data_IF_248702781837
#
_entry.id   IF_248702781837
#
_cell.length_a   1.000
_cell.length_b   1.000
_cell.length_c   1.000
_cell.angle_alpha   90.00
_cell.angle_beta   90.00
_cell.angle_gamma   90.00
#
_symmetry.space_group_name_H-M   'P 1'
#
loop_
_entity.id
_entity.type
_entity.pdbx_description
1 polymer ?
#
# COMPACT_ATOMS: atom_id res chain seq x y z
N UNK A 1 30.62 -35.77 0.97
CA UNK A 1 29.22 -35.68 -0.22
C UNK A 1 28.23 -35.19 0.49
N UNK A 2 28.18 -33.94 0.52
CA UNK A 2 26.97 -33.16 1.44
C UNK A 2 26.38 -32.57 0.33
N UNK A 3 25.35 -33.11 0.08
CA UNK A 3 24.23 -32.88 -0.91
C UNK A 3 23.18 -31.60 -0.34
N UNK A 4 23.93 -30.23 -0.93
CA UNK A 4 23.38 -28.96 -0.78
C UNK A 4 21.64 -29.02 -1.01
N UNK A 5 20.57 -28.84 -0.57
CA UNK A 5 19.23 -28.35 -0.33
C UNK A 5 19.05 -27.66 -1.12
N UNK A 6 18.53 -27.41 -2.36
CA UNK A 6 17.93 -26.61 -3.37
C UNK A 6 17.04 -25.06 -2.14
N UNK A 7 17.92 -23.88 -1.89
CA UNK A 7 17.16 -22.91 -1.65
C UNK A 7 15.71 -22.84 -2.47
N UNK A 8 14.73 -23.37 -1.93
CA UNK A 8 13.38 -23.03 -2.57
C UNK A 8 12.87 -21.91 -2.57
N UNK A 9 12.63 -21.28 -3.50
CA UNK A 9 12.33 -20.16 -4.45
C UNK A 9 11.19 -19.73 -3.18
N UNK A 10 11.60 -19.22 -2.68
CA UNK A 10 9.82 -18.27 -2.05
C UNK A 10 8.67 -17.79 -2.75
N UNK A 11 8.20 -19.06 -3.18
CA UNK A 11 6.86 -18.18 -3.99
C UNK A 11 6.09 -16.93 -3.90
N UNK A 12 6.46 -16.19 -3.91
CA UNK A 12 5.90 -14.70 -3.65
C UNK A 12 4.32 -14.71 -4.03
N UNK A 13 3.37 -14.43 -2.82
CA UNK A 13 2.26 -14.53 -3.20
C UNK A 13 2.10 -13.31 -4.48
N UNK A 14 1.34 -14.06 -5.33
CA UNK A 14 0.94 -13.05 -6.31
C UNK A 14 -0.36 -11.95 -5.87
N UNK A 15 -0.86 -11.31 -5.94
CA UNK A 15 -1.72 -10.00 -5.73
C UNK A 15 -2.42 -10.11 -6.85
N UNK A 16 -3.49 -9.99 -5.94
CA UNK A 16 -5.19 -9.85 -6.92
C UNK A 16 -4.76 -9.34 -8.20
N UNK A 17 -4.24 -8.31 -8.08
CA UNK A 17 -4.27 -7.19 -9.00
C UNK A 17 -2.93 -6.48 -9.53
N UNK A 18 -2.34 -7.28 -9.19
CA UNK A 18 -0.63 -6.61 -9.87
C UNK A 18 -0.42 -6.69 -11.40
N UNK A 19 -1.25 -7.17 -12.10
CA UNK A 19 -1.06 -7.16 -13.24
C UNK A 19 -1.60 -6.05 -14.05
N UNK A 20 -2.27 -4.79 -13.45
CA UNK A 20 -3.08 -3.48 -13.81
C UNK A 20 -1.81 -2.53 -13.52
N UNK A 21 -1.88 -2.12 -14.61
CA UNK A 21 -0.90 -0.68 -14.42
C UNK A 21 -1.44 0.80 -14.89
N UNK A 22 -2.92 0.79 -14.76
CA UNK A 22 -4.20 1.72 -14.93
C UNK A 22 -4.61 1.42 -16.05
N UNK A 23 -5.71 2.31 -16.44
CA UNK A 23 -6.90 2.44 -17.16
C UNK A 23 -7.24 2.22 -18.47
N UNK A 24 -5.98 1.65 -19.11
CA UNK A 24 -5.62 1.90 -20.36
C UNK A 24 -6.27 2.23 -21.57
N UNK A 25 -6.63 3.66 -21.17
CA UNK A 25 -7.35 4.50 -22.17
C UNK A 25 -6.28 5.01 -23.35
N UNK A 26 -6.81 5.70 -24.36
CA UNK A 26 -5.98 6.74 -25.47
C UNK A 26 -5.86 8.14 -25.08
N UNK A 27 -5.16 8.77 -26.06
CA UNK A 27 -4.96 10.27 -25.76
C UNK A 27 -6.34 10.76 -25.71
N UNK A 28 -7.10 10.14 -25.94
CA UNK A 28 -8.21 10.87 -26.94
C UNK A 28 -9.18 10.00 -25.65
N UNK A 29 -8.91 9.63 -24.69
CA UNK A 29 -9.70 9.10 -23.40
C UNK A 29 -10.85 7.72 -23.78
N UNK A 30 -10.72 7.04 -24.99
CA UNK A 30 -11.21 6.29 -25.33
C UNK A 30 -10.46 4.76 -24.51
N UNK A 31 -11.56 3.83 -24.18
CA UNK A 31 -10.67 2.55 -23.69
C UNK A 31 -10.72 1.45 -24.83
N UNK A 32 -9.29 1.23 -25.17
CA UNK A 32 -9.12 -0.01 -25.36
C UNK A 32 -9.91 -1.33 -24.46
N UNK A 33 -9.63 -2.75 -25.27
CA UNK A 33 -10.28 -3.71 -25.02
C UNK A 33 -9.48 -4.63 -24.03
N UNK A 34 -8.13 -4.62 -23.68
CA UNK A 34 -7.16 -5.08 -22.84
C UNK A 34 -5.81 -4.40 -22.68
N UNK A 35 -5.57 -3.20 -22.63
CA UNK A 35 -4.50 -2.52 -22.83
C UNK A 35 -4.24 -1.98 -21.20
N UNK A 36 -2.88 -2.05 -20.55
CA UNK A 36 -2.42 -1.85 -19.84
C UNK A 36 -2.94 -2.88 -18.25
N UNK A 37 -3.31 -4.34 -19.15
CA UNK A 37 -3.75 -5.41 -17.90
C UNK A 37 -5.40 -5.36 -17.60
N UNK A 38 -6.20 -4.47 -17.95
CA UNK A 38 -7.36 -3.99 -18.00
C UNK A 38 -8.24 -4.71 -18.85
N UNK A 39 -9.17 -5.59 -18.39
CA UNK A 39 -10.11 -5.95 -20.10
C UNK A 39 -11.51 -5.80 -19.08
N UNK A 40 -12.15 -5.15 -20.58
CA UNK A 40 -13.77 -4.94 -20.59
C UNK A 40 -13.93 -3.76 -19.98
N UNK A 41 -15.35 -3.52 -19.05
CA UNK A 41 -15.66 -2.16 -18.62
C UNK A 41 -15.06 -0.68 -19.25
N UNK A 42 -15.56 -0.65 -20.98
CA UNK A 42 -14.94 0.44 -20.92
C UNK A 42 -15.77 1.58 -20.79
N UNK A 43 -17.13 1.65 -20.87
CA UNK A 43 -17.65 2.78 -20.32
C UNK A 43 -17.16 3.43 -19.04
N UNK A 44 -16.75 2.76 -18.15
CA UNK A 44 -16.50 2.49 -16.46
C UNK A 44 -14.95 3.16 -16.80
N UNK A 45 -14.45 2.82 -17.19
CA UNK A 45 -12.85 3.18 -17.49
C UNK A 45 -12.66 4.69 -17.92
N UNK A 46 -13.19 4.88 -19.31
CA UNK A 46 -13.64 5.84 -19.67
C UNK A 46 -14.34 6.96 -19.00
N UNK A 47 -15.25 6.73 -18.04
CA UNK A 47 -16.08 7.54 -16.86
C UNK A 47 -14.86 7.45 -15.68
N UNK A 48 -14.00 7.25 -15.32
CA UNK A 48 -13.01 7.08 -14.77
C UNK A 48 -11.46 7.74 -14.98
N UNK A 49 -11.65 7.55 -16.40
CA UNK A 49 -10.73 8.65 -16.85
C UNK A 49 -11.07 10.15 -16.70
N UNK A 50 -12.38 10.32 -17.12
CA UNK A 50 -12.85 11.75 -17.10
C UNK A 50 -12.56 12.28 -15.40
N UNK A 51 -13.20 11.09 -14.84
CA UNK A 51 -12.40 11.83 -13.26
C UNK A 51 -11.18 12.43 -13.01
N UNK A 52 -10.11 10.83 -13.97
CA UNK A 52 -8.72 11.57 -13.20
C UNK A 52 -8.66 13.30 -13.81
N UNK A 53 -9.06 13.40 -15.04
CA UNK A 53 -8.84 14.90 -15.69
C UNK A 53 -9.35 15.99 -15.01
N UNK A 54 -10.68 15.41 -14.26
CA UNK A 54 -11.01 16.48 -13.13
C UNK A 54 -10.18 16.90 -11.73
N UNK A 55 -9.50 15.99 -11.24
CA UNK A 55 -8.43 15.26 -10.39
C UNK A 55 -7.14 16.35 -10.89
N UNK A 56 -6.97 15.92 -12.00
CA UNK A 56 -5.64 16.40 -12.21
C UNK A 56 -5.28 18.03 -12.62
N UNK A 57 -6.76 18.46 -12.68
CA UNK A 57 -7.28 20.07 -13.02
C UNK A 57 -7.44 20.83 -11.85
N UNK A 58 -7.42 19.68 -10.55
CA UNK A 58 -8.07 20.39 -9.45
C UNK A 58 -9.11 20.63 -9.30
N UNK A 59 -10.03 19.87 -9.86
CA UNK A 59 -11.61 20.45 -10.34
C UNK A 59 -12.50 19.51 -9.42
N UNK A 60 -12.18 18.52 -8.80
CA UNK A 60 -12.79 17.16 -7.86
C UNK A 60 -12.70 17.52 -6.68
N UNK A 61 -12.07 18.56 -6.02
CA UNK A 61 -12.30 18.94 -4.44
C UNK A 61 -13.78 18.60 -3.95
N UNK A 62 -14.44 18.23 -2.83
CA UNK A 62 -15.44 18.20 -3.06
C UNK A 62 -16.47 17.15 -2.87
N UNK A 63 -15.92 16.35 -3.81
CA UNK A 63 -16.83 15.64 -4.47
C UNK A 63 -16.33 13.64 -4.34
N UNK A 64 -16.73 12.97 -4.51
CA UNK A 64 -16.48 11.72 -4.42
C UNK A 64 -16.88 10.77 -5.73
N UNK A 65 -16.18 9.28 -5.88
CA UNK A 65 -16.61 8.49 -7.41
C UNK A 65 -17.22 7.31 -6.15
N UNK A 66 -18.33 7.18 -6.72
CA UNK A 66 -19.07 5.84 -6.65
C UNK A 66 -19.11 4.61 -7.58
N UNK A 67 -18.51 3.50 -7.25
CA UNK A 67 -18.65 2.11 -8.28
C UNK A 67 -19.37 1.59 -7.89
N UNK A 68 -20.71 1.62 -8.31
CA UNK A 68 -21.76 0.58 -8.08
C UNK A 68 -22.11 -0.40 -8.71
N UNK A 69 -22.11 -2.08 -8.89
CA UNK A 69 -21.93 -2.98 -9.54
C UNK A 69 -22.46 -4.15 -8.79
N UNK A 70 -22.57 -5.50 -9.35
CA UNK A 70 -22.62 -6.79 -8.97
C UNK A 70 -21.16 -6.58 -8.18
N UNK A 71 -21.02 -7.97 -7.56
CA UNK A 71 -19.87 -8.33 -7.19
C UNK A 71 -18.89 -9.33 -8.43
N UNK A 72 -17.58 -9.13 -8.47
CA UNK A 72 -16.39 -9.34 -9.48
C UNK A 72 -16.57 -8.74 -10.51
N UNK A 73 -17.34 -7.43 -10.80
CA UNK A 73 -17.00 -6.85 -11.74
C UNK A 73 -15.96 -5.99 -11.85
N UNK A 74 -14.91 -5.79 -11.19
CA UNK A 74 -13.55 -4.97 -11.14
C UNK A 74 -13.81 -3.87 -10.59
N UNK A 75 -14.74 -3.26 -9.35
CA UNK A 75 -14.59 -2.41 -8.63
C UNK A 75 -13.43 -2.04 -8.05
N UNK A 76 -12.87 -2.83 -7.17
CA UNK A 76 -11.16 -2.52 -7.08
C UNK A 76 -10.41 -2.35 -7.54
N UNK A 77 -10.38 -2.95 -8.75
CA UNK A 77 -9.23 -3.44 -10.00
C UNK A 77 -9.41 -1.68 -10.64
N UNK A 78 -10.53 -1.20 -10.90
CA UNK A 78 -10.47 0.44 -11.42
C UNK A 78 -10.29 1.27 -10.51
N UNK A 79 -10.60 1.20 -8.59
CA UNK A 79 -10.17 2.34 -7.68
C UNK A 79 -8.63 1.71 -8.10
N UNK A 80 -7.92 0.63 -8.25
CA UNK A 80 -6.24 0.91 -8.32
C UNK A 80 -6.13 1.20 -9.61
N UNK A 81 -6.69 1.11 -10.75
CA UNK A 81 -6.05 1.40 -11.77
C UNK A 81 -6.37 3.14 -11.70
N UNK A 82 -6.86 3.97 -11.56
CA UNK A 82 -7.21 5.11 -11.11
C UNK A 82 -6.20 5.89 -10.40
N UNK A 83 -5.61 4.85 -8.68
CA UNK A 83 -4.32 5.35 -8.00
C UNK A 83 -3.00 5.37 -9.09
N UNK A 84 -3.12 4.05 -9.99
CA UNK A 84 -1.69 3.89 -10.60
C UNK A 84 -1.96 4.95 -11.58
N UNK A 85 -2.98 5.83 -12.31
CA UNK A 85 -2.55 6.90 -13.26
C UNK A 85 -2.45 8.46 -12.55
N UNK A 86 -2.80 8.17 -11.52
CA UNK A 86 -2.27 9.54 -10.25
C UNK A 86 -1.03 9.61 -9.99
N UNK A 87 0.06 8.42 -10.25
CA UNK A 87 1.48 8.14 -10.41
C UNK A 87 1.47 7.16 -9.03
N UNK A 88 2.99 6.23 -9.19
CA UNK A 88 3.33 5.17 -8.85
C UNK A 88 3.40 6.18 -6.90
N UNK A 89 4.04 7.41 -6.99
CA UNK A 89 4.32 8.04 -5.55
C UNK A 89 3.16 7.73 -5.09
N UNK A 90 1.87 8.26 -5.30
CA UNK A 90 0.01 8.57 -5.05
C UNK A 90 -0.27 7.70 -4.10
N UNK A 91 -0.39 7.87 -2.68
CA UNK A 91 -0.68 6.76 -1.62
C UNK A 91 -1.94 6.59 -1.70
N UNK A 92 -1.98 4.90 -1.97
CA UNK A 92 -3.45 4.42 -2.33
C UNK A 92 -3.75 3.72 -0.40
N UNK A 93 -4.79 4.05 0.25
CA UNK A 93 -5.13 3.55 1.23
C UNK A 93 -6.46 2.62 0.69
N UNK A 94 -6.93 1.70 0.64
CA UNK A 94 -8.10 0.89 0.50
C UNK A 94 -8.95 0.65 1.97
N UNK A 95 -9.60 0.42 2.03
CA UNK A 95 -10.59 -0.02 3.45
C UNK A 95 -11.64 -0.74 3.41
N UNK A 96 -12.01 -1.66 4.26
CA UNK A 96 -13.39 -1.77 3.74
C UNK A 96 -14.74 -1.47 4.79
N UNK A 97 -15.85 -1.16 4.68
CA UNK A 97 -16.54 0.04 5.45
C UNK A 97 -17.35 -1.13 6.57
N UNK A 98 -16.74 -2.81 7.19
CA UNK A 98 -16.87 -2.97 8.19
C UNK A 98 -15.69 -2.97 9.40
N UNK A 99 -14.42 -2.18 8.70
CA UNK A 99 -13.50 -1.96 9.64
C UNK A 99 -13.90 -0.86 10.59
N UNK A 100 -14.33 -0.12 9.90
CA UNK A 100 -14.86 1.00 10.95
C UNK A 100 -15.76 1.07 12.55
N UNK A 101 -16.11 -0.20 12.19
CA UNK A 101 -16.55 -1.11 13.45
C UNK A 101 -15.55 -1.57 14.15
N UNK A 102 -14.86 -0.88 15.37
CA UNK A 102 -13.79 -1.55 16.18
C UNK A 102 -14.42 -1.84 17.49
N UNK A 103 -14.91 -2.13 18.81
CA UNK A 103 -14.88 -2.28 20.00
C UNK A 103 -13.55 -0.72 20.77
N UNK A 104 -12.76 -1.38 20.37
CA UNK A 104 -11.38 -0.52 20.81
C UNK A 104 -11.37 1.29 20.66
N UNK A 105 -11.73 1.63 19.45
CA UNK A 105 -11.31 3.21 18.79
C UNK A 105 -12.84 3.69 18.36
N UNK A 106 -12.81 4.89 18.39
CA UNK A 106 -13.90 5.18 17.78
C UNK A 106 -14.25 5.22 16.31
N UNK A 107 -14.96 4.83 15.65
CA UNK A 107 -15.73 5.01 13.92
C UNK A 107 -14.69 5.96 13.38
N UNK A 108 -15.30 7.41 14.28
CA UNK A 108 -14.68 8.79 13.50
C UNK A 108 -13.00 8.76 13.29
N UNK A 109 -12.49 7.86 14.64
CA UNK A 109 -11.24 8.05 14.72
C UNK A 109 -10.76 7.18 13.27
N UNK A 110 -11.50 6.15 13.37
CA UNK A 110 -10.66 4.92 12.67
C UNK A 110 -10.67 5.99 11.06
N UNK A 111 -11.76 6.22 10.57
CA UNK A 111 -11.92 7.03 9.46
C UNK A 111 -10.60 8.28 9.21
N UNK A 112 -10.66 9.02 10.33
CA UNK A 112 -9.60 10.06 10.09
C UNK A 112 -8.43 9.40 10.05
N UNK A 113 -8.08 8.37 10.51
CA UNK A 113 -6.74 7.59 10.39
C UNK A 113 -6.53 7.64 9.22
N UNK A 114 -7.58 6.76 8.68
CA UNK A 114 -7.55 5.85 6.96
C UNK A 114 -7.51 7.44 5.76
N UNK A 115 -8.12 8.20 6.33
CA UNK A 115 -8.18 9.95 5.34
C UNK A 115 -6.83 10.27 5.84
N UNK A 116 -6.30 10.80 6.63
CA UNK A 116 -4.39 10.55 6.89
C UNK A 116 -3.38 9.82 6.09
N UNK A 117 -3.48 9.10 6.23
CA UNK A 117 -2.87 7.59 5.71
C UNK A 117 -3.15 7.79 3.81
N UNK A 118 -4.22 8.05 3.19
CA UNK A 118 -4.33 8.64 2.20
C UNK A 118 -3.85 10.03 1.40
N UNK A 119 -3.49 10.20 2.38
CA UNK A 119 -2.84 11.76 1.98
C UNK A 119 -1.49 11.61 2.12
N UNK A 120 -0.50 11.54 1.23
CA UNK A 120 1.26 11.72 1.07
C UNK A 120 1.42 13.45 1.42
N UNK A 121 2.87 13.59 2.21
CA UNK A 121 3.50 14.70 1.94
C UNK A 121 4.98 14.25 1.43
N UNK A 122 5.25 15.20 1.09
CA UNK A 122 6.91 15.12 -0.17
C UNK A 122 7.36 16.02 0.72
N UNK A 123 8.61 15.57 1.69
CA UNK A 123 9.12 16.79 2.27
C UNK A 123 10.61 16.70 1.55
N UNK A 124 11.36 18.22 1.00
CA UNK A 124 12.57 18.09 0.21
C UNK A 124 13.39 18.47 1.59
N UNK A 125 14.36 17.90 1.73
CA UNK A 125 15.47 17.95 2.76
C UNK A 125 16.48 18.28 2.11
N UNK A 126 17.51 19.50 2.38
CA UNK A 126 18.34 20.04 1.88
C UNK A 126 19.66 19.24 3.19
N UNK A 127 20.43 18.36 2.92
CA UNK A 127 21.21 17.90 4.17
C UNK A 127 22.48 17.94 3.90
N UNK A 128 23.53 18.55 4.54
CA UNK A 128 24.59 18.52 4.52
C UNK A 128 25.24 17.32 4.91
N UNK A 129 26.01 16.71 3.84
CA UNK A 129 26.79 15.37 3.66
C UNK A 129 28.25 14.75 3.51
N UNK A 130 28.87 14.56 4.34
CA UNK A 130 30.21 13.92 4.20
C UNK A 130 30.37 12.40 3.34
N UNK A 131 30.56 12.37 2.60
CA UNK A 131 30.58 11.07 1.35
C UNK A 131 31.53 10.43 1.06
N UNK A 132 32.49 9.89 1.06
CA UNK A 132 33.79 9.21 0.72
C UNK A 132 34.24 7.88 0.75
N UNK A 133 35.35 7.41 0.44
CA UNK A 133 36.13 6.04 1.00
C UNK A 133 36.72 6.31 2.24
N UNK A 134 36.85 5.53 3.23
CA UNK A 134 37.52 5.58 4.54
C UNK A 134 38.81 5.62 4.86
N UNK A 135 39.88 6.20 4.42
CA UNK A 135 41.39 5.94 4.18
C UNK A 135 42.28 6.16 5.82
N UNK A 136 41.20 6.51 6.54
CA UNK A 136 42.27 6.30 8.01
C UNK A 136 40.84 6.44 8.73
N UNK A 137 40.96 5.54 9.82
CA UNK A 137 40.26 5.75 11.05
C UNK A 137 40.63 5.35 12.21
N UNK A 138 40.94 6.39 13.17
CA UNK A 138 42.16 6.70 14.36
C UNK A 138 41.06 7.38 15.17
N UNK A 139 41.03 6.64 16.42
CA UNK A 139 40.39 7.21 17.98
C UNK A 139 41.25 7.66 18.46
N UNK A 140 40.96 8.87 18.85
CA UNK A 140 42.18 9.57 19.96
C UNK A 140 41.70 9.06 21.39
N UNK A 141 42.62 8.68 22.09
CA UNK A 141 42.59 8.06 23.54
C UNK A 141 42.88 9.37 24.24
N UNK A 142 41.95 9.86 24.99
CA UNK A 142 42.76 10.53 26.27
C UNK A 142 42.05 9.93 27.86
N UNK A 143 43.21 10.47 28.60
CA UNK A 143 42.43 9.70 30.16
C UNK A 143 41.67 10.19 30.89
N UNK A 144 40.71 9.27 31.44
CA UNK A 144 39.41 10.32 32.15
C UNK A 144 39.21 10.93 33.21
N UNK A 145 39.00 12.46 33.11
CA UNK A 145 39.22 13.46 33.77
C UNK A 145 38.35 13.24 35.29
N UNK A 146 37.79 12.20 35.34
CA UNK A 146 36.83 12.16 36.48
C UNK A 146 36.84 10.56 37.66
N UNK A 147 38.20 9.77 37.02
CA UNK A 147 38.24 8.63 37.53
C UNK A 147 39.46 8.49 37.89
N UNK A 148 40.62 8.92 37.05
CA UNK A 148 41.86 8.71 37.49
C UNK A 148 42.13 7.16 36.71
N UNK A 149 41.62 6.42 36.44
CA UNK A 149 41.71 4.96 35.61
C UNK A 149 40.85 4.54 34.53
N UNK A 150 41.19 4.68 33.22
CA UNK A 150 40.48 4.14 32.37
C UNK A 150 40.86 5.44 30.80
N UNK A 151 40.72 4.82 29.84
CA UNK A 151 41.09 5.61 28.36
C UNK A 151 39.25 6.26 28.17
N UNK A 152 39.14 6.97 27.88
CA UNK A 152 38.25 7.27 27.39
C UNK A 152 38.04 8.33 25.32
N UNK A 153 37.82 8.05 24.94
CA UNK A 153 38.12 8.76 23.39
C UNK A 153 37.19 10.05 23.10
N UNK A 154 38.01 10.75 23.44
CA UNK A 154 37.68 12.55 22.61
C UNK A 154 37.74 12.72 22.13
N UNK A 155 37.99 12.44 20.45
CA UNK A 155 37.43 12.52 19.20
C UNK A 155 37.83 11.48 18.57
N UNK A 156 36.91 11.19 16.81
CA UNK A 156 37.62 10.22 16.31
C UNK A 156 37.96 10.94 14.91
N UNK A 157 38.93 10.34 13.98
CA UNK A 157 39.54 11.25 13.02
C UNK A 157 39.49 10.18 11.89
N UNK A 158 38.61 10.78 11.40
CA UNK A 158 38.44 9.98 10.16
C UNK A 158 38.79 10.64 8.60
N UNK A 159 39.34 9.91 7.81
CA UNK A 159 40.14 10.56 6.70
C UNK A 159 38.98 10.10 5.64
N UNK A 160 38.00 11.04 4.81
CA UNK A 160 37.85 10.60 3.67
C UNK A 160 38.02 10.81 2.27
N UNK A 161 38.45 10.13 1.26
CA UNK A 161 38.78 9.88 -0.05
C UNK A 161 37.42 10.01 -1.01
N UNK A 162 37.60 10.95 -1.81
CA UNK A 162 36.82 10.80 -2.88
C UNK A 162 37.33 11.52 -4.30
N UNK A 163 37.07 11.11 -5.69
CA UNK A 163 37.66 11.58 -6.56
C UNK A 163 38.29 12.82 -7.03
N UNK A 164 37.91 13.85 -6.24
CA UNK A 164 37.93 15.38 -6.23
C UNK A 164 39.71 15.40 -5.40
N UNK A 165 38.96 14.53 -4.29
CA UNK A 165 40.62 14.75 -2.71
C UNK A 165 39.90 14.12 -2.05
N UNK A 166 40.92 14.46 -0.79
CA UNK A 166 41.12 13.89 0.33
C UNK A 166 40.45 14.74 1.78
N UNK A 167 39.64 14.25 2.63
CA UNK A 167 39.33 15.57 3.51
C UNK A 167 39.42 14.54 4.87
N UNK A 168 40.61 15.10 6.05
CA UNK A 168 40.57 14.85 7.48
C UNK A 168 38.73 15.31 8.19
N UNK A 169 38.43 14.77 9.23
CA UNK A 169 37.21 14.96 9.71
C UNK A 169 37.82 14.83 11.55
N UNK A 170 37.45 15.58 12.19
CA UNK A 170 37.32 15.22 13.43
C UNK A 170 35.77 15.46 14.04
N UNK A 171 35.31 14.11 14.43
CA UNK A 171 34.24 13.42 14.76
C UNK A 171 33.81 13.32 16.32
N UNK A 172 32.42 13.82 16.97
CA UNK A 172 32.34 13.53 18.19
C UNK A 172 32.34 12.04 18.65
N UNK A 173 32.79 11.29 20.08
CA UNK A 173 32.95 10.38 20.41
C UNK A 173 31.49 9.84 20.08
N UNK A 174 30.00 10.06 20.23
CA UNK A 174 29.22 9.67 20.22
C UNK A 174 28.59 9.16 18.31
N UNK A 175 29.22 9.67 17.10
CA UNK A 175 29.81 8.73 15.60
C UNK A 175 30.73 7.95 15.75
N UNK A 176 31.25 7.58 16.62
CA UNK A 176 32.31 6.22 16.44
C UNK A 176 31.36 5.15 17.25
N UNK A 177 30.53 5.45 17.52
CA UNK A 177 29.83 3.96 18.37
C UNK A 177 29.01 3.81 17.26
N UNK A 178 28.29 4.60 16.23
CA UNK A 178 27.47 4.59 15.05
C UNK A 178 28.46 3.89 14.24
N UNK A 179 29.81 4.54 13.84
CA UNK A 179 30.60 3.94 12.56
C UNK A 179 30.64 2.12 13.53
N UNK A 180 30.87 1.69 14.56
CA UNK A 180 31.23 0.60 14.78
C UNK A 180 30.08 -0.14 14.80
N UNK A 181 28.82 0.11 14.89
CA UNK A 181 27.07 -0.34 14.98
C UNK A 181 27.48 -0.98 13.33
N UNK A 182 27.25 0.12 12.43
CA UNK A 182 27.78 -0.10 10.55
C UNK A 182 28.69 -0.88 10.24
N UNK A 183 29.86 -1.72 11.38
CA UNK A 183 31.32 -2.03 11.31
C UNK A 183 31.85 -1.45 9.51
N UNK A 184 31.83 -0.62 10.17
CA UNK A 184 32.69 0.32 8.88
C UNK A 184 34.20 -0.03 9.12
N UNK A 185 34.96 -0.33 8.03
CA UNK A 185 36.60 -1.04 8.38
C UNK A 185 36.78 0.27 6.87
N UNK A 186 38.40 -0.07 6.90
CA UNK A 186 39.05 1.20 5.98
C UNK A 186 38.78 0.43 4.67
N UNK A 187 38.81 1.38 3.85
CA UNK A 187 38.16 0.70 2.04
C UNK A 187 36.53 0.86 2.06
N UNK A 188 35.89 1.42 3.16
CA UNK A 188 34.38 1.20 2.87
C UNK A 188 34.10 2.40 2.46
N UNK A 189 32.74 2.96 1.49
CA UNK A 189 32.39 4.20 1.31
C UNK A 189 31.37 4.82 2.59
N UNK A 190 31.46 5.39 2.76
CA UNK A 190 30.44 5.74 4.16
C UNK A 190 29.54 7.08 3.51
N UNK A 191 28.65 7.44 4.32
CA UNK A 191 27.68 8.91 4.35
C UNK A 191 27.99 9.17 5.77
N UNK A 192 27.67 10.36 6.16
CA UNK A 192 27.96 10.89 7.18
C UNK A 192 26.85 12.27 7.24
N UNK A 193 25.51 12.02 7.72
CA UNK A 193 24.81 13.15 7.60
C UNK A 193 25.45 14.41 8.88
N UNK A 194 25.86 15.41 8.50
CA UNK A 194 26.29 16.58 9.33
C UNK A 194 25.46 17.36 10.03
N UNK A 195 24.25 17.17 10.17
CA UNK A 195 23.62 17.93 11.26
C UNK A 195 23.00 16.59 12.84
N UNK A 196 22.68 15.52 12.13
CA UNK A 196 22.17 14.11 12.91
C UNK A 196 23.60 12.89 13.52
N UNK A 197 24.50 13.05 12.74
CA UNK A 197 25.95 12.46 13.37
C UNK A 197 25.33 10.96 12.90
N UNK A 198 24.47 10.96 11.97
CA UNK A 198 23.91 9.28 11.27
C UNK A 198 25.00 9.05 10.53
N UNK A 199 25.89 7.52 10.63
CA UNK A 199 26.31 6.85 9.68
C UNK A 199 25.52 6.46 9.22
N UNK A 200 26.41 5.61 7.70
CA UNK A 200 25.39 4.32 6.98
C UNK A 200 26.45 4.02 6.10
N UNK A 201 27.30 2.77 6.01
CA UNK A 201 27.83 1.65 5.40
C UNK A 201 27.21 2.36 3.48
N UNK A 202 27.48 2.57 2.94
CA UNK A 202 27.19 2.01 1.41
C UNK A 202 27.45 0.96 0.37
N UNK A 203 28.81 0.88 0.83
CA UNK A 203 29.35 -0.41 0.41
C UNK A 203 31.06 -0.54 0.09
N UNK A 204 31.90 -1.58 -0.22
CA UNK A 204 33.41 -1.44 -0.17
C UNK A 204 33.60 -0.86 -1.56
N UNK A 205 35.01 -0.20 -1.26
CA UNK A 205 35.25 0.97 -2.59
C UNK A 205 35.40 -0.49 -4.11
N UNK A 206 35.45 -0.17 -4.51
CA UNK A 206 35.90 -0.72 -5.87
C UNK A 206 37.52 -1.33 -6.21
N UNK A 207 38.28 -0.14 -5.52
CA UNK A 207 39.50 -0.33 -5.59
C UNK A 207 39.91 -1.79 -4.57
N UNK A 208 39.15 -1.96 -3.78
CA UNK A 208 39.43 -2.90 -3.07
C UNK A 208 39.00 -4.45 -3.74
N UNK A 209 37.76 -4.19 -4.62
CA UNK A 209 37.74 -5.72 -5.46
C UNK A 209 38.55 -6.56 -5.70
N UNK A 210 38.66 -7.69 -4.82
CA UNK A 210 39.40 -8.48 -5.12
C UNK A 210 38.60 -9.84 -5.94
N UNK A 211 39.27 -10.21 -7.08
CA UNK A 211 39.19 -11.83 -8.09
C UNK A 211 38.20 -13.03 -7.43
N UNK A 212 38.75 -12.98 -5.95
CA UNK A 212 38.38 -14.42 -5.30
C UNK A 212 38.09 -14.05 -4.28
N UNK A 213 36.90 -12.64 -3.68
CA UNK A 213 35.94 -12.77 -2.81
C UNK A 213 35.05 -13.26 -2.75
N UNK A 214 34.86 -14.40 -1.47
CA UNK A 214 34.11 -15.17 -0.96
C UNK A 214 33.08 -14.55 0.01
N UNK A 215 33.10 -13.59 0.24
CA UNK A 215 32.08 -12.96 0.50
C UNK A 215 31.16 -11.97 0.05
N UNK A 216 29.54 -11.83 0.17
CA UNK A 216 29.06 -11.57 -0.83
C UNK A 216 28.56 -9.79 -0.59
N UNK A 217 29.79 -9.30 -0.51
CA UNK A 217 30.00 -7.47 -0.42
C UNK A 217 29.24 -6.64 -1.46
N UNK A 218 28.85 -5.38 -1.40
CA UNK A 218 28.42 -4.89 -2.50
C UNK A 218 29.63 -3.87 -2.52
N UNK A 219 29.80 -3.82 -3.96
CA UNK A 219 30.97 -3.06 -3.89
C UNK A 219 30.46 -1.94 -4.68
N UNK A 220 31.13 -1.02 -4.56
CA UNK A 220 30.80 0.74 -4.76
C UNK A 220 32.04 1.51 -5.49
N UNK A 221 31.40 2.31 -6.51
CA UNK A 221 32.58 3.34 -7.53
C UNK A 221 32.88 4.16 -6.32
N UNK A 222 34.32 4.81 -6.44
CA UNK A 222 34.75 5.96 -5.96
C UNK A 222 33.50 7.03 -5.83
N UNK A 223 32.47 7.84 -4.40
CA UNK A 223 32.55 8.84 -4.86
C UNK A 223 33.08 10.17 -5.80
N UNK A 224 31.91 10.30 -6.91
CA UNK A 224 32.23 11.63 -7.64
C UNK A 224 31.76 12.88 -6.75
N UNK A 225 32.76 14.02 -7.09
CA UNK A 225 32.15 15.34 -6.53
C UNK A 225 32.96 15.77 -4.92
N UNK A 226 33.34 16.18 -4.14
CA UNK A 226 33.86 16.71 -2.93
C UNK A 226 33.04 16.14 -1.81
N UNK A 227 33.72 16.20 -0.92
CA UNK A 227 33.85 15.17 0.42
C UNK A 227 32.26 15.60 1.04
N UNK A 228 32.62 17.19 1.37
CA UNK A 228 31.46 17.62 1.67
C UNK A 228 30.46 18.39 0.74
N UNK A 229 29.22 17.75 0.74
CA UNK A 229 28.59 17.86 -0.43
C UNK A 229 27.13 18.58 0.30
N UNK A 230 26.25 19.62 0.08
CA UNK A 230 24.60 19.67 0.22
C UNK A 230 23.89 18.24 -1.02
N UNK A 231 23.06 17.56 -0.72
CA UNK A 231 22.60 16.35 -0.62
C UNK A 231 20.90 16.70 -0.73
N UNK A 232 20.41 16.78 -1.60
CA UNK A 232 18.37 16.79 -1.37
C UNK A 232 17.90 15.47 -1.56
N UNK A 233 17.68 15.36 -0.41
CA UNK A 233 17.03 14.23 0.49
C UNK A 233 15.41 14.41 -0.22
N UNK A 234 14.64 14.03 -0.69
CA UNK A 234 13.26 13.57 -1.28
C UNK A 234 12.59 12.45 -0.10
N UNK A 235 11.98 13.05 0.78
CA UNK A 235 11.37 11.42 1.87
C UNK A 235 9.64 11.96 1.29
N UNK A 236 9.22 10.64 1.16
CA UNK A 236 7.59 10.49 0.92
C UNK A 236 6.95 9.88 1.72
N UNK A 237 6.46 10.84 2.67
CA UNK A 237 5.64 10.67 4.45
C UNK A 237 3.85 10.34 4.28
N UNK A 238 3.65 9.89 4.87
CA UNK A 238 2.14 10.23 4.93
C UNK A 238 1.43 11.37 6.19
N UNK A 239 0.27 11.68 6.15
CA UNK A 239 0.04 12.49 7.30
C UNK A 239 -0.30 11.66 8.67
N UNK A 240 -0.59 10.26 8.21
CA UNK A 240 -0.33 9.33 9.46
C UNK A 240 0.86 9.09 9.95
N UNK A 241 1.80 8.80 9.45
CA UNK A 241 2.99 8.81 10.16
C UNK A 241 3.74 9.93 10.71
N UNK A 242 3.38 11.20 10.33
CA UNK A 242 3.46 12.15 11.30
C UNK A 242 2.94 12.07 12.81
N UNK A 243 1.64 11.92 12.45
CA UNK A 243 0.84 11.90 13.55
C UNK A 243 1.43 10.59 14.64
N UNK A 244 1.74 9.44 13.99
CA UNK A 244 1.89 8.47 14.85
C UNK A 244 3.37 8.73 15.45
N UNK A 245 4.30 9.54 14.84
CA UNK A 245 5.65 9.68 15.17
C UNK A 245 6.07 10.87 16.61
N UNK A 246 4.99 12.18 16.24
CA UNK A 246 4.70 12.88 17.36
C UNK A 246 3.56 12.83 18.54
N UNK A 247 2.72 11.51 18.45
CA UNK A 247 1.84 10.79 19.30
C UNK A 247 3.11 9.65 20.01
N UNK A 248 3.62 9.47 20.09
CA UNK A 248 4.78 8.38 21.15
C UNK A 248 5.44 9.61 22.04
N UNK A 249 5.09 9.40 23.20
CA UNK A 249 5.80 10.67 24.12
C UNK A 249 7.35 9.81 24.27
N UNK A 250 8.17 11.20 23.83
CA UNK A 250 9.13 11.67 23.53
C UNK A 250 9.78 11.54 25.07
N UNK A 251 10.07 10.19 26.10
CA UNK A 251 10.35 10.36 27.14
C UNK A 251 11.28 8.67 27.19
N UNK A 252 12.35 9.13 27.63
CA UNK A 252 13.39 8.40 28.54
C UNK A 252 13.28 6.67 27.75
N UNK A 253 14.94 6.24 27.58
CA UNK A 253 15.03 4.93 27.60
C UNK A 253 15.30 4.19 28.92
N UNK A 254 14.19 4.16 29.78
CA UNK A 254 13.87 3.74 30.59
C UNK A 254 13.39 2.56 30.53
N UNK A 255 13.59 1.49 31.04
CA UNK A 255 13.66 -0.11 31.29
C UNK A 255 12.07 -0.39 31.54
N UNK A 256 11.28 0.92 32.04
CA UNK A 256 9.91 0.55 33.18
C UNK A 256 9.04 1.36 31.72
N UNK A 257 9.47 2.60 30.98
CA UNK A 257 8.55 2.56 29.50
C UNK A 257 8.53 2.00 28.53
N UNK A 258 9.86 1.04 28.37
CA UNK A 258 9.35 -0.47 27.16
C UNK A 258 8.74 -1.45 27.79
N UNK A 259 8.30 -1.62 29.06
CA UNK A 259 7.50 -2.81 29.86
C UNK A 259 6.46 -2.44 29.48
N UNK A 260 6.42 -1.33 29.87
CA UNK A 260 4.73 -0.11 29.95
C UNK A 260 4.28 -0.38 28.30
N UNK A 261 4.91 -0.24 27.48
CA UNK A 261 4.40 -0.69 25.98
C UNK A 261 4.41 -1.88 25.83
N UNK A 262 5.12 -3.02 26.23
CA UNK A 262 4.81 -4.58 25.79
C UNK A 262 3.51 -4.84 26.65
N UNK A 263 3.18 -4.43 27.60
CA UNK A 263 2.15 -4.80 28.32
C UNK A 263 0.53 -3.68 27.91
N UNK A 264 0.86 -3.09 27.82
CA UNK A 264 -0.23 -2.07 27.40
C UNK A 264 -0.32 -2.01 25.66
N UNK A 265 -0.70 -3.13 25.01
CA UNK A 265 -1.16 -2.47 23.36
C UNK A 265 -2.38 -1.54 22.82
N UNK A 266 -2.45 -0.51 23.63
CA UNK A 266 -2.92 0.30 23.34
C UNK A 266 -2.95 1.37 22.42
N UNK A 267 -3.46 1.25 21.35
CA UNK A 267 -3.33 1.64 20.15
C UNK A 267 -3.07 3.48 21.01
N UNK A 268 -2.41 4.22 20.57
CA UNK A 268 -2.32 5.31 21.32
C UNK A 268 -2.89 6.30 20.89
N UNK A 269 -3.95 6.88 21.19
CA UNK A 269 -5.14 7.65 20.41
C UNK A 269 -4.37 9.19 20.25
N UNK A 270 -4.75 9.64 18.89
CA UNK A 270 -4.19 10.96 18.24
C UNK A 270 -5.18 11.85 18.80
N UNK A 271 -4.94 12.73 19.77
CA UNK A 271 -5.79 13.94 20.16
C UNK A 271 -6.12 15.12 19.25
N UNK A 272 -7.21 15.37 18.75
CA UNK A 272 -7.91 16.38 17.86
C UNK A 272 -6.44 17.84 17.60
N UNK A 273 -6.08 18.02 18.72
CA UNK A 273 -4.95 18.98 19.01
C UNK A 273 -3.84 18.92 18.44
N UNK A 274 -3.47 17.38 19.25
CA UNK A 274 -2.35 17.18 18.35
C UNK A 274 -2.25 17.10 16.77
N UNK A 275 -3.46 17.02 16.19
CA UNK A 275 -3.64 16.93 14.61
C UNK A 275 -3.79 18.35 14.25
N UNK A 276 -4.32 18.93 14.94
CA UNK A 276 -4.35 20.53 14.19
C UNK A 276 -2.99 21.78 14.95
N UNK A 277 -2.08 20.97 15.10
CA UNK A 277 -0.81 21.37 15.53
C UNK A 277 0.37 20.90 14.69
N UNK A 278 0.36 20.01 13.76
CA UNK A 278 0.66 19.05 13.19
C UNK A 278 0.09 19.90 11.67
N UNK A 279 -1.10 20.04 11.36
CA UNK A 279 -1.27 20.74 10.44
C UNK A 279 -1.21 22.16 10.41
N UNK A 280 -0.74 22.96 11.11
CA UNK A 280 -0.05 24.07 11.32
C UNK A 280 1.39 24.18 10.81
N UNK A 281 2.30 23.09 11.51
CA UNK A 281 3.37 22.53 10.73
C UNK A 281 3.64 22.47 9.48
N UNK A 282 3.17 21.81 9.18
CA UNK A 282 2.75 21.10 7.88
C UNK A 282 2.68 22.04 6.62
N UNK A 283 1.29 23.09 6.96
CA UNK A 283 1.07 23.94 6.07
C UNK A 283 2.19 25.19 5.95
N UNK A 284 2.78 25.71 7.62
CA UNK A 284 4.14 26.63 7.42
C UNK A 284 5.52 25.91 6.17
N UNK A 285 5.68 23.88 6.69
CA UNK A 285 6.55 23.59 5.23
C UNK A 285 5.97 23.70 3.95
N UNK A 286 4.89 23.72 3.53
CA UNK A 286 4.50 24.03 2.53
C UNK A 286 4.18 25.54 1.78
N UNK A 287 4.41 26.34 2.48
CA UNK A 287 4.53 28.17 2.33
C UNK A 287 5.94 28.01 1.91
N UNK A 288 6.70 27.48 3.00
CA UNK A 288 8.01 27.39 2.86
C UNK A 288 8.71 27.17 1.43
N UNK A 289 7.45 25.69 1.10
CA UNK A 289 8.20 25.29 0.01
C UNK A 289 9.26 24.14 0.32
N UNK A 290 9.39 24.00 0.95
CA UNK A 290 10.07 22.70 1.74
C UNK A 290 9.44 21.34 1.67
N UNK A 291 7.93 21.35 1.50
CA UNK A 291 6.93 20.21 1.93
C UNK A 291 5.87 20.56 0.59
N UNK A 292 5.46 19.33 -0.48
CA UNK A 292 4.53 19.38 -1.37
C UNK A 292 3.44 18.70 -1.01
N UNK A 293 2.16 18.61 -0.87
CA UNK A 293 1.35 17.89 -0.26
C UNK A 293 0.59 17.35 -1.53
N UNK A 294 0.64 15.79 -1.47
CA UNK A 294 0.36 14.61 -2.29
C UNK A 294 -1.24 14.45 -2.24
N UNK A 295 -2.34 14.75 -2.43
CA UNK A 295 -3.38 13.98 -1.96
C UNK A 295 -3.54 12.60 -2.89
N UNK A 296 -3.57 11.65 -2.26
CA UNK A 296 -3.76 10.43 -2.59
C UNK A 296 -5.22 9.68 -2.67
N UNK A 297 -5.45 8.75 -2.87
CA UNK A 297 -6.78 7.86 -2.92
C UNK A 297 -7.03 6.93 -1.64
N UNK A 298 -8.33 7.06 -1.35
CA UNK A 298 -8.71 7.04 0.07
C UNK A 298 -10.12 5.70 -0.94
N UNK A 299 -9.61 4.42 -1.07
CA UNK A 299 -10.47 3.39 -1.26
C UNK A 299 -12.04 2.82 -0.41
N UNK A 300 -13.09 3.13 -0.38
CA UNK A 300 -14.12 2.10 0.79
C UNK A 300 -14.61 1.28 0.02
N UNK A 301 -14.33 -0.19 0.07
CA UNK A 301 -14.89 -1.09 -0.38
C UNK A 301 -16.21 -1.19 0.80
N UNK A 302 -17.51 -2.05 -0.32
CA UNK A 302 -18.47 -2.11 0.50
C UNK A 302 -19.33 -1.17 1.89
N UNK A 303 -19.28 0.23 0.94
CA UNK A 303 -19.78 1.49 1.93
C UNK A 303 -20.99 1.45 2.37
N UNK A 304 -21.55 0.62 2.34
CA UNK A 304 -23.43 0.42 2.49
C UNK A 304 -23.09 -0.17 3.88
N UNK A 305 -22.22 -0.62 4.58
CA UNK A 305 -21.87 -1.23 5.46
C UNK A 305 -21.41 -0.27 6.75
N UNK A 306 -21.23 0.75 6.37
CA UNK A 306 -21.31 2.37 7.06
C UNK A 306 -22.18 2.67 7.82
N UNK A 307 -22.48 3.24 8.72
CA UNK A 307 -23.71 3.76 9.28
C UNK A 307 -23.88 5.59 9.35
N UNK A 308 -24.68 6.13 9.89
CA UNK A 308 -25.17 7.30 9.38
C UNK A 308 -24.58 8.20 9.71
N UNK A 309 -23.68 8.22 11.01
CA UNK A 309 -22.78 8.89 11.52
C UNK A 309 -21.37 8.99 11.05
N UNK A 310 -20.94 7.83 10.34
CA UNK A 310 -19.95 7.77 9.28
C UNK A 310 -19.94 8.39 7.93
N UNK A 311 -21.51 8.39 7.58
CA UNK A 311 -21.60 8.83 6.87
C UNK A 311 -21.45 10.33 6.82
N UNK A 312 -22.47 10.99 7.69
CA UNK A 312 -22.31 13.07 8.33
C UNK A 312 -20.98 12.93 8.32
N UNK A 313 -19.79 12.24 9.01
CA UNK A 313 -18.57 12.49 9.16
C UNK A 313 -17.94 12.80 7.51
N UNK A 314 -17.91 11.60 7.10
CA UNK A 314 -17.60 11.53 5.62
C UNK A 314 -17.78 12.97 4.63
N UNK A 315 -19.30 13.18 4.67
CA UNK A 315 -19.87 14.30 4.07
C UNK A 315 -18.92 15.68 4.61
N UNK A 316 -18.62 15.86 5.56
CA UNK A 316 -17.82 17.06 6.34
C UNK A 316 -16.23 17.44 6.08
N UNK A 317 -15.73 15.71 5.51
CA UNK A 317 -14.46 15.56 5.59
C UNK A 317 -13.84 15.63 4.01
N UNK A 318 -14.75 15.71 3.27
CA UNK A 318 -14.95 15.40 1.88
C UNK A 318 -14.52 17.25 1.13
N UNK A 319 -15.55 18.23 1.88
CA UNK A 319 -15.24 19.71 2.12
C UNK A 319 -13.98 20.21 2.71
N UNK A 320 -13.22 19.51 3.69
CA UNK A 320 -12.05 20.10 3.95
C UNK A 320 -10.81 20.27 2.78
N UNK A 321 -10.07 21.27 2.94
CA UNK A 321 -9.10 21.82 2.10
C UNK A 321 -7.92 20.48 1.41
N UNK A 322 -7.82 19.78 2.91
CA UNK A 322 -6.72 18.66 3.05
C UNK A 322 -7.79 17.28 2.54
N UNK A 323 -8.16 17.16 1.93
CA UNK A 323 -8.55 15.76 1.90
C UNK A 323 -7.83 14.85 0.38
N UNK A 324 -8.08 13.74 0.60
CA UNK A 324 -7.61 12.65 -0.62
C UNK A 324 -9.26 12.29 -1.23
N UNK A 325 -8.82 12.16 -2.54
CA UNK A 325 -9.60 11.24 -3.61
C UNK A 325 -10.22 10.33 -2.98
N UNK A 326 -11.47 10.23 -2.50
CA UNK A 326 -12.27 9.22 -1.92
C UNK A 326 -13.13 8.59 -3.15
N UNK A 327 -13.18 7.17 -3.29
CA UNK A 327 -13.55 5.90 -4.42
C UNK A 327 -14.47 5.33 -3.53
N UNK A 328 -15.68 5.66 -3.57
CA UNK A 328 -16.73 4.06 -2.61
C UNK A 328 -16.78 3.14 -3.98
N UNK A 329 -17.20 2.06 -3.42
CA UNK A 329 -17.79 0.89 -3.99
C UNK A 329 -18.86 0.23 -3.54
N UNK A 330 -19.90 -0.07 -4.02
CA UNK A 330 -21.34 -0.43 -3.21
C UNK A 330 -21.41 -1.90 -4.59
N UNK A 331 -21.98 -2.94 -3.82
CA UNK A 331 -22.79 -4.09 -4.87
C UNK A 331 -24.18 -4.06 -4.25
N UNK A 332 -24.70 -2.78 -3.96
CA UNK A 332 -25.90 -2.69 -3.82
C UNK A 332 -27.02 -2.20 -3.93
N UNK A 333 -28.12 -2.52 -4.53
CA UNK A 333 -29.04 -1.87 -4.65
C UNK A 333 -29.97 -0.53 -3.99
N UNK A 334 -31.38 -0.85 -3.48
CA UNK A 334 -32.27 -0.10 -2.81
C UNK A 334 -31.72 -1.03 -1.50
N UNK A 335 -31.51 -0.39 -0.03
CA UNK A 335 -31.33 -1.50 0.80
C UNK A 335 -31.31 -0.03 1.88
N UNK A 336 -31.51 0.08 3.15
CA UNK A 336 -31.79 0.64 4.27
C UNK A 336 -30.58 0.87 4.54
N UNK A 337 -30.28 2.17 5.54
CA UNK A 337 -29.05 2.63 5.87
C UNK A 337 -28.93 2.24 7.36
N UNK A 338 -27.76 2.08 7.87
CA UNK A 338 -27.92 1.50 9.29
C UNK A 338 -27.27 2.81 10.07
N UNK A 339 -28.48 2.15 11.22
CA UNK A 339 -28.38 3.33 12.06
C UNK A 339 -28.82 3.97 12.07
N UNK A 340 -30.90 4.28 11.26
CA UNK A 340 -31.62 5.03 11.15
C UNK A 340 -32.69 4.46 11.52
N UNK A 341 -32.71 2.75 11.99
CA UNK A 341 -33.86 2.60 12.65
C UNK A 341 -34.98 2.57 13.55
N UNK A 342 -34.49 4.09 14.51
CA UNK A 342 -35.41 5.16 15.17
C UNK A 342 -35.21 6.12 14.92
N UNK A 343 -35.20 6.84 13.92
CA UNK A 343 -34.80 8.01 13.22
C UNK A 343 -36.82 7.79 12.75
N UNK A 344 -37.42 9.74 12.80
CA UNK A 344 -38.48 9.88 12.44
C UNK A 344 -38.23 9.98 10.72
N UNK A 345 -39.33 8.80 9.96
CA UNK A 345 -38.99 8.83 8.96
C UNK A 345 -39.26 7.27 8.30
N UNK A 346 -38.65 6.57 9.27
CA UNK A 346 -38.34 4.69 9.32
C UNK A 346 -40.29 4.27 9.25
N UNK A 347 -40.76 3.67 8.61
CA UNK A 347 -41.61 2.64 8.53
C UNK A 347 -41.93 1.76 9.60
N UNK A 348 -42.07 1.84 10.55
CA UNK A 348 -42.37 0.95 11.92
C UNK A 348 -40.99 0.41 12.38
N UNK A 349 -40.00 1.19 12.59
CA UNK A 349 -38.73 0.36 12.56
C UNK A 349 -37.49 -0.34 11.44
N UNK A 350 -38.01 -0.30 10.08
CA UNK A 350 -37.51 -0.55 9.17
C UNK A 350 -35.95 0.17 8.61
N UNK A 351 -36.33 1.50 9.29
CA UNK A 351 -35.14 1.97 8.71
C UNK A 351 -35.56 2.92 7.27
N UNK A 352 -34.54 3.84 7.30
CA UNK A 352 -34.65 4.66 6.16
C UNK A 352 -34.07 3.69 4.77
N UNK A 353 -34.62 3.45 3.64
CA UNK A 353 -34.20 3.00 2.38
C UNK A 353 -33.90 4.18 1.47
N UNK A 354 -32.45 3.62 1.37
CA UNK A 354 -31.81 4.47 0.43
C UNK A 354 -31.25 4.24 -1.07
N UNK A 355 -30.95 4.45 -1.79
CA UNK A 355 -30.16 3.71 -3.35
C UNK A 355 -28.90 3.69 -2.98
N UNK A 356 -28.56 2.38 -3.13
CA UNK A 356 -26.69 1.81 -2.73
C UNK A 356 -26.85 2.10 -1.32
N UNK A 357 -27.84 2.04 -0.55
CA UNK A 357 -27.65 2.13 1.31
C UNK A 357 -26.44 3.19 1.61
N UNK A 358 -26.71 4.61 1.00
CA UNK A 358 -25.72 6.14 1.02
C UNK A 358 -26.83 6.84 1.24
N UNK A 359 -26.74 7.88 2.07
CA UNK A 359 -27.85 9.13 2.55
C UNK A 359 -27.71 9.65 1.20
N UNK A 360 -28.44 10.14 0.65
CA UNK A 360 -28.91 11.03 -0.79
C UNK A 360 -27.71 12.12 -0.78
N UNK A 361 -28.01 13.35 0.45
CA UNK A 361 -26.49 14.28 0.75
C UNK A 361 -25.43 13.64 0.23
N UNK A 362 -24.88 12.68 0.37
CA UNK A 362 -23.84 12.27 0.08
C UNK A 362 -23.46 11.69 -1.18
N UNK A 363 -24.56 11.14 -2.03
CA UNK A 363 -24.96 10.64 -3.21
C UNK A 363 -25.14 11.50 -4.14
N UNK A 364 -25.41 13.15 -3.74
CA UNK A 364 -25.95 14.20 -4.79
C UNK A 364 -23.68 14.92 -5.01
N UNK A 365 -23.19 14.41 -3.88
CA UNK A 365 -21.49 14.65 -4.48
C UNK A 365 -20.79 13.37 -5.32
N UNK A 366 -21.72 12.42 -5.13
CA UNK A 366 -20.86 11.39 -5.95
C UNK A 366 -20.78 11.59 -7.04
N UNK A 367 -20.03 11.34 -7.96
CA UNK A 367 -20.18 10.74 -9.66
C UNK A 367 -20.34 9.18 -9.59
N UNK A 368 -21.02 9.02 -9.44
CA UNK A 368 -21.28 7.24 -10.21
C UNK A 368 -21.39 6.62 -11.06
N UNK A 369 -20.31 5.28 -11.38
CA UNK A 369 -19.99 4.83 -12.17
C UNK A 369 -20.63 3.52 -12.36
N UNK A 370 -21.30 3.06 -13.34
CA UNK A 370 -21.80 1.70 -13.36
C UNK A 370 -20.96 0.74 -13.67
N UNK A 371 -20.40 -0.71 -13.24
CA UNK A 371 -19.72 -1.62 -13.64
C UNK A 371 -20.32 -2.60 -13.71
N UNK A 372 -20.29 -3.24 -15.26
CA UNK A 372 -21.40 -4.47 -15.76
C UNK A 372 -20.65 -5.61 -15.83
N UNK A 373 -21.35 -6.73 -15.67
CA UNK A 373 -20.96 -7.90 -15.82
C UNK A 373 -20.54 -8.24 -17.24
N UNK A 374 -19.11 -8.86 -16.66
CA UNK A 374 -18.00 -9.42 -18.09
C UNK A 374 -18.65 -9.90 -19.24
N UNK A 375 -18.87 -10.27 -20.41
CA UNK A 375 -19.02 -10.93 -21.48
C UNK A 375 -18.09 -12.41 -21.15
N UNK A 376 -18.41 -13.67 -22.09
CA UNK A 376 -17.37 -15.07 -22.14
C UNK A 376 -16.32 -14.41 -22.84
N UNK A 377 -15.95 -13.82 -24.12
CA UNK A 377 -14.75 -13.41 -24.18
C UNK A 377 -13.87 -12.52 -23.41
N UNK A 378 -14.89 -11.50 -22.38
CA UNK A 378 -13.89 -10.78 -21.83
C UNK A 378 -13.47 -11.69 -20.56
N UNK A 379 -13.80 -12.94 -19.74
CA UNK A 379 -13.91 -13.92 -19.31
C UNK A 379 -12.71 -14.41 -19.27
N UNK A 380 -13.09 -14.97 -20.48
CA UNK A 380 -11.45 -15.78 -21.33
C UNK A 380 -9.76 -15.04 -21.10
N UNK A 381 -10.41 -13.92 -22.04
CA UNK A 381 -9.36 -12.82 -21.82
C UNK A 381 -8.32 -12.32 -20.36
N UNK A 382 -9.44 -12.19 -19.10
CA UNK A 382 -8.93 -12.06 -17.85
C UNK A 382 -8.62 -13.18 -17.66
N UNK A 383 -9.20 -14.80 -17.87
CA UNK A 383 -8.40 -15.90 -17.10
C UNK A 383 -7.17 -16.47 -17.96
N UNK A 384 -6.87 -16.10 -19.37
CA UNK A 384 -5.60 -16.10 -19.71
C UNK A 384 -4.65 -14.83 -19.12
N UNK A 385 -5.03 -13.56 -18.95
CA UNK A 385 -4.33 -13.00 -18.32
C UNK A 385 -3.50 -13.30 -16.71
N UNK A 386 -4.57 -13.90 -16.45
CA UNK A 386 -4.34 -14.15 -14.84
C UNK A 386 -3.19 -15.51 -14.89
N UNK A 387 -3.38 -16.76 -15.89
CA UNK A 387 -2.71 -17.73 -16.43
C UNK A 387 -0.86 -17.20 -16.60
N UNK A 388 -1.00 -16.31 -17.45
CA UNK A 388 0.17 -16.05 -17.61
C UNK A 388 1.28 -15.51 -16.40
N UNK A 389 0.19 -14.60 -16.07
CA UNK A 389 0.66 -13.94 -14.27
C UNK A 389 0.81 -14.89 -13.11
N UNK A 390 0.17 -16.21 -13.63
CA UNK A 390 0.66 -17.53 -12.66
C UNK A 390 1.27 -18.73 -13.43
N UNK A 391 1.85 -18.64 -14.32
CA UNK A 391 2.95 -19.14 -15.14
C UNK A 391 2.00 -20.42 -15.66
N UNK A 392 1.06 -20.62 -15.67
CA UNK A 392 0.31 -21.64 -15.29
C UNK A 392 -0.31 -22.13 -16.93
N UNK A 393 -0.17 -23.14 -17.77
CA UNK A 393 -0.28 -23.79 -19.28
C UNK A 393 -1.84 -24.11 -19.12
N UNK A 394 -2.74 -24.22 -20.09
CA UNK A 394 -3.96 -24.87 -20.59
C UNK A 394 -4.48 -25.07 -21.52
N UNK A 395 -5.00 -26.12 -21.74
CA UNK A 395 -5.93 -26.49 -23.43
C UNK A 395 -6.70 -25.43 -23.58
N UNK A 396 -6.84 -25.49 -25.16
CA UNK A 396 -8.04 -24.60 -25.62
C UNK A 396 -9.47 -24.84 -25.09
N UNK A 397 -9.90 -25.87 -25.16
CA UNK A 397 -11.30 -26.77 -24.89
C UNK A 397 -11.32 -26.74 -23.03
N UNK A 398 -10.31 -26.58 -22.10
CA UNK A 398 -10.66 -26.50 -20.70
C UNK A 398 -10.22 -24.48 -20.38
N UNK A 399 -10.35 -23.75 -21.32
CA UNK A 399 -10.19 -22.43 -21.11
C UNK A 399 -11.38 -22.60 -21.62
N UNK A 400 -12.03 -22.75 -22.79
CA UNK A 400 -13.41 -22.05 -22.90
C UNK A 400 -14.57 -23.08 -21.86
N UNK A 401 -14.18 -23.95 -21.81
CA UNK A 401 -15.27 -24.43 -20.16
C UNK A 401 -15.44 -23.58 -19.25
N UNK A 402 -13.94 -23.25 -18.70
CA UNK A 402 -13.81 -22.54 -17.57
C UNK A 402 -14.42 -21.20 -17.66
N UNK A 403 -14.21 -20.74 -19.31
CA UNK A 403 -15.29 -19.09 -19.83
C UNK A 403 -16.63 -19.36 -19.86
N UNK A 404 -17.26 -20.18 -20.04
CA UNK A 404 -18.59 -21.06 -19.98
C UNK A 404 -19.27 -20.65 -18.57
N UNK A 405 -18.08 -21.52 -17.48
CA UNK A 405 -18.66 -21.55 -15.80
C UNK A 405 -18.68 -20.35 -15.94
N UNK A 406 -17.37 -19.46 -16.01
CA UNK A 406 -17.48 -18.12 -15.15
C UNK A 406 -18.83 -17.31 -15.57
N UNK A 407 -19.33 -17.60 -16.63
CA UNK A 407 -20.41 -16.87 -17.37
C UNK A 407 -21.76 -17.72 -16.62
N UNK A 408 -22.03 -18.98 -16.20
CA UNK A 408 -23.06 -19.55 -15.70
C UNK A 408 -23.02 -18.99 -14.13
N UNK A 409 -21.80 -18.87 -13.65
CA UNK A 409 -21.50 -18.90 -12.09
C UNK A 409 -21.35 -17.08 -11.94
N UNK A 410 -20.00 -16.96 -11.87
CA UNK A 410 -19.34 -15.45 -11.63
C UNK A 410 -17.61 -16.08 -12.31
N UNK A 411 -17.12 -14.79 -12.51
CA UNK A 411 -16.09 -14.52 -12.81
C UNK A 411 -14.91 -15.10 -11.27
N UNK A 412 -15.24 -14.63 -10.71
CA UNK A 412 -14.65 -15.01 -9.29
C UNK A 412 -14.43 -16.52 -8.79
N UNK A 413 -15.37 -17.71 -9.33
CA UNK A 413 -15.42 -18.50 -9.17
C UNK A 413 -14.63 -19.55 -10.36
N UNK A 414 -14.49 -18.93 -11.48
CA UNK A 414 -13.90 -19.43 -12.75
C UNK A 414 -12.46 -19.13 -12.34
N UNK A 415 -11.64 -18.23 -11.36
CA UNK A 415 -10.53 -17.49 -11.64
C UNK A 415 -10.16 -18.72 -9.93
N UNK A 416 -11.05 -18.87 -8.96
CA UNK A 416 -10.64 -20.14 -7.97
C UNK A 416 -10.37 -21.54 -8.46
N UNK A 417 -11.15 -21.76 -9.59
CA UNK A 417 -10.56 -23.08 -10.18
C UNK A 417 -9.68 -23.22 -10.47
N UNK A 418 -8.95 -22.52 -11.04
CA UNK A 418 -7.48 -22.85 -12.12
C UNK A 418 -6.42 -23.00 -11.09
N UNK A 419 -6.41 -22.79 -9.72
CA UNK A 419 -5.31 -23.16 -8.67
C UNK A 419 -5.85 -24.75 -8.80
N UNK A 420 -6.87 -25.41 -8.43
CA UNK A 420 -7.16 -26.22 -7.91
C UNK A 420 -6.86 -27.76 -9.09
N UNK A 421 -7.22 -27.07 -10.17
CA UNK A 421 -7.01 -27.74 -11.50
C UNK A 421 -5.39 -27.48 -11.88
N UNK A 422 -5.03 -27.10 -11.74
CA UNK A 422 -3.84 -27.18 -12.01
C UNK A 422 -2.49 -27.77 -10.86
N UNK A 423 -3.30 -28.26 -9.90
CA UNK A 423 -2.58 -29.38 -8.77
C UNK A 423 -3.06 -30.81 -9.09
N UNK A 424 -4.59 -30.76 -9.59
CA UNK A 424 -5.24 -32.15 -10.20
C UNK A 424 -4.07 -32.62 -11.37
N UNK A 425 -4.26 -31.38 -12.59
CA UNK A 425 -3.01 -31.59 -13.78
C UNK A 425 -1.70 -31.93 -13.10
N UNK A 426 -1.50 -32.02 -12.36
CA UNK A 426 0.17 -32.36 -11.82
C UNK A 426 0.30 -33.54 -11.22
N UNK A 427 -0.93 -34.06 -10.13
CA UNK A 427 -0.97 -35.12 -9.46
C UNK A 427 -1.04 -35.97 -10.85
N UNK A 428 -1.57 -35.93 -11.66
CA UNK A 428 -1.59 -36.71 -12.82
C UNK A 428 -0.48 -36.82 -13.48
N UNK A 429 0.50 -35.97 -13.48
CA UNK A 429 2.23 -35.63 -13.94
C UNK A 429 2.04 -35.11 -15.53
N UNK A 430 0.93 -34.09 -15.82
CA UNK A 430 0.74 -33.28 -16.59
C UNK A 430 1.31 -31.94 -16.54
N UNK A 431 2.02 -31.42 -17.49
CA UNK A 431 2.21 -29.88 -17.18
C UNK A 431 1.29 -28.73 -17.63
N UNK A 432 0.27 -29.38 -18.35
CA UNK A 432 -1.21 -28.08 -18.77
C UNK A 432 -2.38 -28.81 -18.41
N UNK A 433 -3.31 -27.98 -17.78
CA UNK A 433 -4.33 -28.03 -17.61
C UNK A 433 -5.28 -28.54 -18.45
N UNK A 434 -5.94 -29.87 -18.22
CA UNK A 434 -7.13 -30.58 -19.36
C UNK A 434 -8.60 -30.21 -18.90
N UNK A 435 -9.01 -30.73 -19.98
CA UNK A 435 -10.46 -30.38 -19.86
C UNK A 435 -11.15 -31.21 -18.48
N UNK A 436 -10.34 -32.20 -18.56
CA UNK A 436 -10.92 -33.25 -17.56
C UNK A 436 -10.48 -33.35 -16.05
N UNK A 437 -9.29 -32.39 -15.98
CA UNK A 437 -8.68 -31.58 -14.71
C UNK A 437 -10.18 -30.49 -14.28
N UNK A 438 -10.72 -29.46 -14.95
CA UNK A 438 -11.61 -28.49 -14.61
C UNK A 438 -13.07 -29.16 -14.77
N UNK A 439 -13.17 -30.21 -15.13
CA UNK A 439 -14.68 -30.85 -14.78
C UNK A 439 -14.66 -31.59 -13.68
N UNK A 440 -13.34 -32.43 -12.95
CA UNK A 440 -12.83 -32.69 -11.68
C UNK A 440 -13.33 -31.63 -10.67
N UNK A 441 -12.60 -30.64 -11.06
CA UNK A 441 -12.94 -29.36 -10.14
C UNK A 441 -14.14 -28.92 -9.57
N UNK A 442 -15.02 -28.70 -10.97
CA UNK A 442 -15.97 -28.43 -10.93
C UNK A 442 -17.21 -28.79 -9.84
N UNK A 443 -17.17 -30.48 -10.50
CA UNK A 443 -17.48 -31.56 -9.38
C UNK A 443 -17.20 -31.22 -7.71
N UNK A 444 -15.86 -31.33 -7.57
CA UNK A 444 -16.10 -31.21 -6.05
C UNK A 444 -15.83 -29.80 -5.24
N UNK A 445 -15.80 -28.66 -6.00
CA UNK A 445 -16.45 -27.84 -5.43
C UNK A 445 -17.84 -26.88 -6.09
N UNK A 446 -18.61 -26.69 -4.98
CA UNK A 446 -19.82 -25.87 -5.44
C UNK A 446 -19.93 -24.66 -5.66
N UNK A 447 -20.54 -24.09 -6.82
CA UNK A 447 -20.90 -22.52 -6.58
C UNK A 447 -21.93 -22.00 -5.39
N UNK A 448 -21.91 -20.81 -5.19
CA UNK A 448 -22.79 -20.49 -4.17
C UNK A 448 -24.36 -20.38 -4.76
N UNK A 449 -24.37 -20.15 -6.26
CA UNK A 449 -25.59 -20.61 -6.59
C UNK A 449 -26.20 -21.75 -6.32
N UNK A 450 -25.65 -22.54 -6.61
CA UNK A 450 -25.69 -24.12 -6.97
C UNK A 450 -26.24 -24.78 -4.96
N UNK A 451 -25.07 -24.22 -4.29
CA UNK A 451 -25.39 -24.37 -2.49
C UNK A 451 -26.62 -23.62 -2.22
N UNK A 452 -26.84 -22.44 -2.75
CA UNK A 452 -28.49 -21.98 -2.44
C UNK A 452 -29.07 -23.10 -2.78
N UNK A 453 -29.33 -23.06 -3.70
CA UNK A 453 -30.15 -23.66 -4.53
C UNK A 453 -30.53 -25.10 -3.85
N UNK A 454 -29.01 -26.05 -3.82
CA UNK A 454 -29.63 -26.95 -2.73
C UNK A 454 -29.72 -27.17 -1.38
N UNK A 455 -29.99 -26.07 -0.73
CA UNK A 455 -29.84 -25.54 0.77
C UNK A 455 -31.87 -25.45 0.79
N UNK A 456 -32.10 -24.88 -0.74
CA UNK A 456 -33.39 -24.51 -0.52
C UNK A 456 -34.63 -25.51 -1.14
N UNK A 457 -33.52 -26.46 -2.01
CA UNK A 457 -34.83 -27.70 -2.52
C UNK A 457 -34.65 -29.07 -1.06
N UNK A 458 -33.72 -28.84 -0.51
CA UNK A 458 -33.58 -30.07 0.98
C UNK A 458 -34.43 -29.27 1.86
N UNK A 459 -34.82 -28.26 2.06
CA UNK A 459 -35.76 -27.48 3.06
C UNK A 459 -35.26 -27.10 4.27
N UNK A 460 -33.26 -27.32 4.31
CA UNK A 460 -32.88 -27.34 5.41
C UNK A 460 -32.51 -25.94 5.89
N UNK A 461 -33.27 -25.40 6.59
CA UNK A 461 -32.95 -24.21 6.45
C UNK A 461 -31.97 -23.74 7.42
N UNK A 462 -31.12 -24.76 8.63
CA UNK A 462 -30.40 -24.29 9.70
C UNK A 462 -29.26 -25.33 9.41
N UNK A 463 -29.13 -26.38 9.17
CA UNK A 463 -28.43 -27.44 9.19
C UNK A 463 -27.74 -28.13 8.13
N UNK A 464 -26.71 -28.56 7.73
CA UNK A 464 -26.45 -29.66 6.52
C UNK A 464 -26.22 -30.65 7.43
N UNK A 465 -27.16 -31.68 7.07
CA UNK A 465 -27.10 -33.35 7.77
C UNK A 465 -25.82 -34.35 6.99
#
# INVERSE_FOLDING_TARGET
>A
MATGVPQSQRESRVASHSHIKGLGLDDDGFAHADRAGFVGQRAAREACGLVLQLIKSRRFSGRALLLAGAPGTGKTALALAVAQELGQKVPFCPMVGSEVFSSEVKKTEVLMENFRRAIGLRVKETKEVYEGEVTELTPAETENPLSGYGKTISHVVVALKTAKGTKQLRLDPSIYESIQKERVTVGDVIYIEANTGAVKRVGRSDAYATEYDLEAEEYVPLPKGDVHKKKEIVQDVTLHDLDMANARPQGGQDIMSVMGQLVKGRRTEVTDKLRAEINKVVNSYIDQGIAELIPGVLFIDEVHMLDIEAFTYLNRALESPISPHVIFATNRGLCTIRGTENEPGSNGGEGIVSPHGVPIDLLDRCMIVRTMPYSRDEIKTVLQTRLKVEGLAIQPDALEKLSDDGVRTSLRYALQLLTPASILSKLQGRTEIALEDVAETDGLFLDAKSSARMLHERGEGHYLR
#
